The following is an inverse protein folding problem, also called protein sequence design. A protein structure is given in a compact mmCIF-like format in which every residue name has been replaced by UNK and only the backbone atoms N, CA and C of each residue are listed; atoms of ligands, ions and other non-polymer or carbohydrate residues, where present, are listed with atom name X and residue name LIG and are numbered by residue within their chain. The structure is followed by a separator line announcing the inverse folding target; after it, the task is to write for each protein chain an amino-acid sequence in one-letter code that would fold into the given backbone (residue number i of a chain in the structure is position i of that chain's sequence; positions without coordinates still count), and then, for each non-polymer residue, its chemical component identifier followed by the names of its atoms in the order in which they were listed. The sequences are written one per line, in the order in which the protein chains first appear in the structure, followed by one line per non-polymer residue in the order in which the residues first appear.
data_IF_030845299717
#
_entry.id   IF_030845299717
#
_cell.length_a   1.000
_cell.length_b   1.000
_cell.length_c   1.000
_cell.angle_alpha   90.00
_cell.angle_beta   90.00
_cell.angle_gamma   90.00
#
_symmetry.space_group_name_H-M   'P 1'
#
loop_
_entity.id
_entity.type
_entity.pdbx_description
1 polymer ?
#
# COMPACT_ATOMS: atom_id res chain seq x y z
N UNK A 1 -12.19 17.57 5.10
CA UNK A 1 -11.33 17.91 4.21
C UNK A 1 -10.02 18.47 4.84
N UNK A 2 -9.26 17.45 5.40
CA UNK A 2 -7.99 17.61 6.14
C UNK A 2 -7.05 18.44 4.81
N UNK A 3 -6.56 19.21 5.12
CA UNK A 3 -5.22 19.91 4.32
C UNK A 3 -4.24 19.04 4.90
N UNK A 4 -3.79 18.32 3.54
CA UNK A 4 -2.72 17.33 3.63
C UNK A 4 -1.56 18.01 3.71
N UNK A 5 -0.77 18.38 4.34
CA UNK A 5 0.75 19.37 4.63
C UNK A 5 1.57 19.00 3.56
N UNK A 6 2.04 20.28 3.27
CA UNK A 6 3.06 19.77 2.02
C UNK A 6 4.22 18.88 2.63
N UNK A 7 4.29 17.73 2.09
CA UNK A 7 4.92 16.61 2.17
C UNK A 7 6.33 17.18 1.15
N UNK A 8 6.84 17.94 2.26
CA UNK A 8 8.43 18.25 1.10
C UNK A 8 9.27 17.02 1.27
N UNK A 9 9.59 16.61 -0.17
CA UNK A 9 10.52 15.52 -0.33
C UNK A 9 11.83 16.05 -0.02
N UNK A 10 12.18 15.27 1.38
CA UNK A 10 13.50 16.15 2.07
C UNK A 10 14.76 15.63 1.18
N UNK A 11 14.59 14.38 0.67
CA UNK A 11 15.87 14.15 -0.27
C UNK A 11 15.92 14.92 -1.33
N UNK A 12 15.21 15.54 -2.02
CA UNK A 12 15.58 16.60 -3.21
C UNK A 12 16.13 17.71 -2.32
N UNK A 13 16.10 18.48 -1.24
CA UNK A 13 17.03 19.21 -0.84
C UNK A 13 17.91 19.09 -0.01
N UNK A 14 18.47 17.53 0.34
CA UNK A 14 19.61 17.16 0.87
C UNK A 14 21.10 17.61 0.17
N UNK A 15 20.64 17.63 -1.31
CA UNK A 15 21.75 17.67 -2.18
C UNK A 15 22.32 19.21 -2.07
N UNK A 16 21.57 20.25 -2.10
CA UNK A 16 21.70 21.62 -2.01
C UNK A 16 22.20 21.91 -0.80
N UNK A 17 21.48 21.45 0.28
CA UNK A 17 21.60 21.67 1.23
C UNK A 17 23.46 20.89 1.98
N UNK A 18 23.85 19.69 1.70
CA UNK A 18 24.89 19.54 1.93
C UNK A 18 25.82 20.15 0.99
N UNK A 19 25.59 20.96 -0.59
CA UNK A 19 26.71 21.19 -0.94
C UNK A 19 26.82 22.93 -0.61
N UNK A 20 25.74 23.42 0.22
CA UNK A 20 25.71 24.76 1.16
C UNK A 20 26.80 24.60 2.28
N UNK A 21 26.23 23.36 2.77
CA UNK A 21 27.02 23.33 4.27
C UNK A 21 28.49 22.70 3.78
N UNK A 22 28.92 22.16 2.33
CA UNK A 22 30.31 22.07 2.53
C UNK A 22 30.68 23.71 2.34
N UNK A 23 30.10 24.51 1.47
CA UNK A 23 30.33 25.97 1.18
C UNK A 23 30.79 26.77 1.74
N UNK A 24 29.58 26.58 3.21
CA UNK A 24 30.16 27.31 4.40
C UNK A 24 30.95 26.87 5.39
N UNK A 25 31.40 25.24 5.43
CA UNK A 25 32.71 24.53 6.00
C UNK A 25 33.70 25.33 5.66
N UNK A 26 34.11 25.13 3.82
CA UNK A 26 35.08 25.69 3.30
C UNK A 26 35.41 26.96 3.47
N UNK A 27 34.69 28.24 2.96
CA UNK A 27 34.87 29.37 3.36
C UNK A 27 34.76 30.35 4.83
N UNK A 28 33.75 29.48 5.21
CA UNK A 28 33.51 30.34 6.96
C UNK A 28 34.53 29.73 7.69
N UNK A 29 35.04 27.99 7.87
CA UNK A 29 35.25 27.52 8.71
C UNK A 29 37.14 27.31 8.90
N UNK A 30 37.38 27.45 7.28
CA UNK A 30 38.79 26.60 7.27
C UNK A 30 38.64 25.61 6.94
N UNK A 31 37.80 24.69 6.72
CA UNK A 31 37.71 23.08 6.87
C UNK A 31 38.64 22.43 6.11
N UNK A 32 39.46 21.49 7.29
CA UNK A 32 40.46 21.11 6.32
C UNK A 32 39.52 19.95 5.27
N UNK A 33 40.61 19.77 4.12
CA UNK A 33 40.32 19.04 2.71
C UNK A 33 39.46 17.82 3.30
N UNK A 34 40.29 16.79 4.23
CA UNK A 34 39.51 15.39 4.17
C UNK A 34 38.00 15.80 5.15
N UNK A 35 37.68 16.55 5.40
CA UNK A 35 36.24 16.97 5.48
C UNK A 35 35.42 17.18 4.17
N UNK A 36 35.88 18.14 3.63
CA UNK A 36 34.79 18.08 1.91
C UNK A 36 35.24 16.81 1.96
N UNK A 37 35.93 15.76 1.64
CA UNK A 37 36.15 14.60 1.27
C UNK A 37 35.26 13.54 1.58
N UNK A 38 34.58 13.91 2.98
CA UNK A 38 33.90 12.77 3.22
C UNK A 38 32.64 13.75 2.68
N UNK A 39 32.07 14.66 3.19
CA UNK A 39 30.39 15.00 2.18
C UNK A 39 31.15 14.80 1.06
N UNK A 40 31.92 15.03 -0.25
CA UNK A 40 32.10 14.30 -1.26
C UNK A 40 31.44 12.92 -1.54
N UNK A 41 32.27 12.00 -0.91
CA UNK A 41 31.88 10.65 -0.78
C UNK A 41 30.51 10.17 -0.01
N UNK A 42 29.73 10.85 0.94
CA UNK A 42 28.41 11.21 1.03
C UNK A 42 27.41 11.46 -0.15
N UNK A 43 27.34 12.13 -0.73
CA UNK A 43 26.52 12.12 -1.83
C UNK A 43 26.39 10.65 -2.68
N UNK A 44 27.21 10.11 -3.00
CA UNK A 44 26.80 9.19 -3.76
C UNK A 44 26.88 7.61 -3.14
N UNK A 45 27.36 7.87 -2.08
CA UNK A 45 26.59 6.69 -1.10
C UNK A 45 25.00 6.92 -0.86
N UNK A 46 24.88 7.74 -0.45
CA UNK A 46 23.01 8.34 -0.14
C UNK A 46 22.36 8.28 -1.71
N UNK A 47 23.06 9.03 -2.76
CA UNK A 47 21.73 9.01 -3.94
C UNK A 47 21.71 7.72 -4.59
N UNK A 48 23.16 7.01 -4.33
CA UNK A 48 23.18 6.20 -5.57
C UNK A 48 23.44 4.54 -5.04
N UNK A 49 24.23 4.67 -4.29
CA UNK A 49 24.36 3.06 -3.11
C UNK A 49 23.31 2.79 -2.32
N UNK A 50 22.90 3.34 -1.57
CA UNK A 50 21.69 3.29 -0.80
C UNK A 50 19.93 3.30 -1.45
N UNK A 51 19.59 3.95 -2.86
CA UNK A 51 18.50 3.32 -3.28
C UNK A 51 18.50 2.04 -4.61
N UNK A 52 19.64 1.51 -4.93
CA UNK A 52 20.32 0.58 -5.29
C UNK A 52 19.93 -0.56 -4.22
N UNK A 53 20.52 -0.98 -2.97
CA UNK A 53 20.51 -1.40 -1.68
C UNK A 53 19.32 -1.81 -1.59
N UNK A 54 18.49 -0.54 -1.44
CA UNK A 54 17.02 -0.44 -1.02
C UNK A 54 15.87 -1.27 -2.18
N UNK A 55 16.49 -1.11 -3.32
CA UNK A 55 15.55 -1.71 -4.40
C UNK A 55 15.82 -3.36 -4.77
N UNK A 56 16.81 -3.68 -4.27
CA UNK A 56 17.67 -4.74 -4.62
C UNK A 56 16.90 -5.76 -3.14
N UNK A 57 16.93 -5.44 -2.13
CA UNK A 57 16.40 -6.24 -0.95
C UNK A 57 14.65 -6.25 -0.95
N UNK A 58 13.93 -4.65 -1.76
CA UNK A 58 12.48 -4.63 -1.51
C UNK A 58 12.29 -5.75 -2.97
N UNK A 59 12.90 -5.69 -3.88
CA UNK A 59 12.67 -6.58 -4.90
C UNK A 59 12.79 -7.99 -4.91
N UNK A 60 13.87 -8.73 -3.72
CA UNK A 60 14.14 -9.86 -3.19
C UNK A 60 12.64 -10.34 -2.30
N UNK A 61 12.28 -9.10 -1.41
CA UNK A 61 11.37 -9.55 -0.13
C UNK A 61 10.16 -9.62 -1.13
N UNK A 62 9.60 -8.44 -2.09
CA UNK A 62 8.12 -9.01 -2.88
C UNK A 62 8.55 -10.44 -3.75
N UNK A 63 9.96 -10.96 -4.08
CA UNK A 63 9.86 -12.15 -4.47
C UNK A 63 9.02 -13.05 -4.19
N UNK A 64 10.12 -12.97 -2.70
CA UNK A 64 9.86 -14.21 -1.95
C UNK A 64 8.45 -13.72 -1.07
N UNK A 65 7.59 -12.75 -1.12
CA UNK A 65 6.22 -12.48 -0.66
C UNK A 65 5.33 -13.22 -1.53
N UNK A 66 5.44 -12.74 -2.49
CA UNK A 66 4.75 -13.58 -3.56
C UNK A 66 4.42 -15.15 -3.92
N UNK A 67 5.93 -15.23 -3.39
CA UNK A 67 5.72 -17.02 -3.57
C UNK A 67 4.81 -17.80 -2.28
N UNK A 68 5.42 -16.96 -0.99
CA UNK A 68 4.50 -17.76 0.29
C UNK A 68 3.03 -17.23 0.30
N UNK A 69 2.81 -16.50 -0.79
CA UNK A 69 1.23 -15.66 -0.58
C UNK A 69 0.34 -16.82 -1.71
N UNK A 70 0.80 -17.15 -2.82
CA UNK A 70 0.46 -17.81 -3.46
C UNK A 70 0.46 -19.64 -2.45
N UNK A 71 1.47 -19.92 -1.90
CA UNK A 71 0.88 -21.16 -1.08
C UNK A 71 0.40 -20.86 -0.04
N UNK A 72 -0.38 -20.08 0.49
CA UNK A 72 -1.20 -19.52 1.79
C UNK A 72 -0.16 -19.90 3.09
N UNK A 73 1.18 -19.80 3.03
CA UNK A 73 1.88 -19.17 3.97
C UNK A 73 1.84 -18.14 4.84
N UNK A 74 0.73 -18.12 5.57
CA UNK A 74 1.08 -16.37 5.84
C UNK A 74 1.38 -16.51 7.55
N UNK A 75 1.83 -17.42 8.02
CA UNK A 75 2.79 -17.84 9.29
C UNK A 75 4.18 -17.49 9.13
N UNK A 76 4.84 -18.13 7.79
CA UNK A 76 5.98 -17.66 7.18
C UNK A 76 6.26 -16.01 6.54
N UNK A 77 5.05 -15.43 6.09
CA UNK A 77 4.81 -14.60 5.50
C UNK A 77 4.94 -13.49 6.62
N UNK A 78 4.47 -13.88 7.51
CA UNK A 78 4.07 -12.81 8.88
C UNK A 78 5.83 -12.88 9.75
N UNK A 79 6.86 -13.52 9.47
CA UNK A 79 8.33 -13.91 10.10
C UNK A 79 8.78 -13.53 9.07
N UNK A 80 8.74 -13.36 7.32
CA UNK A 80 9.30 -13.03 6.54
C UNK A 80 9.54 -11.35 6.64
N UNK A 81 8.19 -10.89 7.25
CA UNK A 81 8.02 -9.19 7.41
C UNK A 81 8.48 -8.75 8.58
N UNK A 82 8.88 -9.71 9.67
CA UNK A 82 9.18 -9.64 11.15
C UNK A 82 10.67 -9.23 10.78
N UNK A 83 11.39 -10.45 9.85
CA UNK A 83 12.95 -10.43 9.95
C UNK A 83 13.68 -8.83 8.76
N UNK A 84 12.48 -8.50 8.30
CA UNK A 84 13.02 -7.27 7.34
C UNK A 84 13.18 -5.82 8.05
N UNK A 85 13.51 -5.76 9.11
CA UNK A 85 13.56 -4.60 10.41
C UNK A 85 14.29 -4.05 9.25
N UNK A 86 15.29 -3.99 8.03
CA UNK A 86 15.49 -2.89 7.83
C UNK A 86 14.64 -2.74 6.63
N UNK A 87 13.94 -2.82 6.10
CA UNK A 87 13.36 -2.29 4.93
C UNK A 87 11.91 -1.84 5.87
N UNK A 88 11.56 -2.07 6.96
CA UNK A 88 10.49 -1.93 7.84
C UNK A 88 10.96 -0.21 8.48
N UNK A 89 12.11 -0.14 8.51
CA UNK A 89 12.76 1.29 9.31
C UNK A 89 13.26 2.22 8.22
N UNK A 90 13.16 1.98 6.92
CA UNK A 90 14.24 2.58 5.70
C UNK A 90 13.78 2.30 4.53
N UNK A 91 12.46 1.41 4.10
CA UNK A 91 11.98 1.23 3.02
C UNK A 91 10.89 1.96 3.20
N UNK A 92 9.82 1.31 1.83
CA UNK A 92 8.66 2.31 1.48
C UNK A 92 7.79 1.97 2.96
N UNK A 93 7.59 2.88 3.76
CA UNK A 93 6.41 2.16 4.59
C UNK A 93 5.22 2.15 4.08
N UNK A 94 4.40 3.09 3.77
CA UNK A 94 2.94 2.55 3.38
C UNK A 94 2.89 1.03 2.70
N UNK A 95 4.07 1.20 1.53
CA UNK A 95 4.14 -0.70 1.22
C UNK A 95 3.97 -1.99 2.48
N UNK A 96 5.24 -1.93 3.14
CA UNK A 96 5.44 -2.15 4.08
C UNK A 96 4.20 -2.74 4.52
N UNK A 97 3.98 -1.54 5.41
CA UNK A 97 2.32 -1.71 6.47
C UNK A 97 1.27 -2.42 5.39
N UNK A 98 1.17 -1.95 3.87
CA UNK A 98 0.45 -2.71 3.14
C UNK A 98 0.15 -4.23 2.93
N UNK A 99 1.50 -4.00 2.76
CA UNK A 99 1.65 -6.07 2.92
C UNK A 99 1.45 -6.73 4.31
N UNK A 100 1.67 -6.03 5.79
CA UNK A 100 1.42 -6.38 6.58
C UNK A 100 -0.31 -6.57 6.84
N UNK A 101 -0.99 -5.82 6.55
CA UNK A 101 -2.64 -5.59 5.97
C UNK A 101 -3.02 -6.73 5.49
N UNK A 102 -2.49 -7.03 4.10
CA UNK A 102 -2.72 -7.89 3.70
C UNK A 102 -2.68 -9.78 3.99
N UNK A 103 -1.52 -9.50 4.86
CA UNK A 103 -1.13 -10.97 5.87
C UNK A 103 -2.42 -11.00 6.77
N UNK A 104 -2.66 -10.21 7.50
CA UNK A 104 -3.36 -10.32 8.58
C UNK A 104 -5.36 -10.11 7.86
N UNK A 105 -4.97 -9.61 6.63
CA UNK A 105 -6.66 -10.19 6.31
C UNK A 105 -6.57 -11.70 5.58
N UNK A 106 -6.00 -12.23 5.21
CA UNK A 106 -5.72 -13.35 4.61
C UNK A 106 -5.37 -14.45 6.21
N UNK A 107 -5.17 -14.32 7.14
CA UNK A 107 -5.22 -14.93 8.29
C UNK A 107 -6.82 -14.48 8.86
N UNK A 108 -7.68 -13.78 8.33
CA UNK A 108 -8.55 -13.79 9.25
C UNK A 108 -8.90 -13.12 10.21
N UNK A 109 -7.86 -12.10 10.59
CA UNK A 109 -7.33 -11.14 11.62
C UNK A 109 -8.02 -9.60 10.93
N UNK A 110 -9.25 -9.46 10.64
CA UNK A 110 -9.59 -7.96 9.95
C UNK A 110 -9.52 -6.55 11.00
N UNK A 111 -9.47 -6.33 12.54
CA UNK A 111 -9.43 -5.85 13.06
C UNK A 111 -7.81 -5.43 12.72
N UNK A 112 -7.18 -6.26 13.16
CA UNK A 112 -5.55 -5.73 12.66
C UNK A 112 -5.45 -5.45 11.44
N UNK A 113 -6.08 -6.26 10.24
CA UNK A 113 -5.84 -5.19 9.26
C UNK A 113 -6.22 -4.03 8.69
N UNK A 114 -7.46 -3.68 9.07
CA UNK A 114 -8.14 -2.42 9.13
C UNK A 114 -6.99 -1.44 9.86
N UNK A 115 -6.95 -1.77 10.96
CA UNK A 115 -5.87 -0.52 11.61
C UNK A 115 -4.67 -0.66 10.70
N UNK A 116 -4.02 -1.95 10.27
CA UNK A 116 -2.93 -1.42 9.63
C UNK A 116 -2.55 -0.98 8.29
N UNK A 117 -4.08 -0.70 7.58
CA UNK A 117 -4.00 -0.23 6.33
C UNK A 117 -4.43 1.16 6.52
N UNK A 118 -5.05 2.01 7.71
CA UNK A 118 -4.78 2.95 8.26
C UNK A 118 -3.77 3.52 8.29
N UNK A 119 -3.12 2.66 9.05
CA UNK A 119 -1.71 3.37 9.51
C UNK A 119 -0.82 3.89 8.02
N UNK A 120 -1.12 2.13 7.19
CA UNK A 120 -0.49 2.75 6.06
C UNK A 120 -1.16 4.03 5.04
N UNK A 121 -1.88 4.68 4.87
CA UNK A 121 -2.81 5.51 4.49
C UNK A 121 -2.28 7.07 4.74
N UNK A 122 -1.47 6.69 6.18
CA UNK A 122 -1.41 8.04 6.92
C UNK A 122 0.20 8.05 5.99
N UNK A 123 0.61 7.11 5.36
CA UNK A 123 2.36 6.88 5.27
C UNK A 123 2.39 7.09 3.51
N UNK A 124 1.21 7.04 2.82
CA UNK A 124 1.20 6.64 1.96
C UNK A 124 1.55 8.07 0.89
N UNK A 125 1.65 7.74 -0.30
CA UNK A 125 2.20 8.70 -1.44
C UNK A 125 0.66 8.39 -2.54
N UNK A 126 0.40 9.83 -2.98
CA UNK A 126 -1.08 9.63 -3.54
C UNK A 126 -1.42 8.85 -4.75
N UNK A 127 -0.20 8.28 -5.33
CA UNK A 127 -0.12 7.26 -6.08
C UNK A 127 -0.10 5.44 -5.76
N UNK A 128 -0.46 5.85 -4.42
CA UNK A 128 -0.73 4.17 -3.84
C UNK A 128 -1.77 4.14 -2.90
N UNK A 129 -2.42 5.50 -2.42
CA UNK A 129 -3.46 5.06 -1.94
C UNK A 129 -4.71 4.37 -2.69
N UNK A 130 -4.85 4.07 -3.63
CA UNK A 130 -6.58 3.62 -4.60
C UNK A 130 -6.09 2.06 -3.74
N UNK A 131 -4.77 1.27 -3.92
CA UNK A 131 -4.67 0.05 -3.40
C UNK A 131 -5.00 0.10 -2.25
N UNK A 132 -4.35 1.06 -1.09
CA UNK A 132 -5.01 0.92 0.37
C UNK A 132 -6.32 0.82 0.37
N UNK A 133 -6.76 1.65 -0.22
CA UNK A 133 -8.25 2.02 0.05
C UNK A 133 -9.16 0.83 -0.78
N UNK A 134 -8.86 0.52 -1.60
CA UNK A 134 -9.25 -0.97 -2.30
C UNK A 134 -9.00 -2.16 -0.98
N UNK A 135 -7.83 -1.91 -0.39
CA UNK A 135 -7.38 -3.32 0.12
C UNK A 135 -8.22 -2.83 1.44
N UNK A 136 -8.54 -1.43 2.15
CA UNK A 136 -9.11 -1.29 3.42
C UNK A 136 -10.68 -1.47 3.19
N UNK A 137 -11.24 -0.69 2.34
CA UNK A 137 -12.80 -0.93 1.74
C UNK A 137 -13.26 -2.58 1.74
N UNK A 138 -11.63 -3.94 1.32
CA UNK A 138 -12.33 -5.08 1.45
C UNK A 138 -12.75 -5.49 2.73
N UNK A 139 -11.94 -5.13 3.64
CA UNK A 139 -11.43 -5.64 5.23
C UNK A 139 -13.05 -4.64 6.03
N UNK A 140 -13.47 -3.77 5.76
CA UNK A 140 -14.23 -3.33 6.43
C UNK A 140 -15.52 -3.86 5.40
N UNK A 141 -15.67 -4.68 4.42
CA UNK A 141 -16.85 -5.41 4.39
C UNK A 141 -16.64 -6.42 4.86
N UNK A 142 -15.67 -7.55 5.01
CA UNK A 142 -15.38 -8.75 6.16
C UNK A 142 -15.90 -8.32 7.39
N UNK A 143 -15.32 -7.30 8.10
CA UNK A 143 -16.11 -6.88 8.84
C UNK A 143 -17.48 -6.36 9.29
N UNK A 144 -18.24 -6.50 8.01
CA UNK A 144 -19.80 -5.98 7.81
C UNK A 144 -20.26 -4.51 8.12
N UNK A 145 -19.01 -3.95 7.77
CA UNK A 145 -19.21 -2.29 7.62
C UNK A 145 -19.18 -1.72 6.47
N UNK A 146 -20.71 -2.49 5.68
CA UNK A 146 -21.03 -2.16 4.84
C UNK A 146 -21.11 -0.54 4.22
N UNK A 147 -21.41 0.47 4.76
CA UNK A 147 -21.85 1.73 4.73
C UNK A 147 -20.16 2.32 4.69
N UNK A 148 -19.32 2.03 5.10
CA UNK A 148 -17.89 2.64 5.01
C UNK A 148 -17.48 1.73 4.01
N UNK A 149 -17.44 0.96 3.74
CA UNK A 149 -17.13 0.01 2.77
C UNK A 149 -17.28 1.03 0.97
N UNK A 150 -18.75 0.47 1.18
CA UNK A 150 -19.54 1.59 -0.23
C UNK A 150 -18.80 3.04 -0.22
N UNK A 151 -18.43 3.77 0.52
CA UNK A 151 -17.98 5.15 0.78
C UNK A 151 -16.73 4.95 0.10
N UNK A 152 -15.73 4.43 0.58
CA UNK A 152 -14.33 4.09 0.42
C UNK A 152 -14.28 3.35 -1.44
N UNK A 153 -15.34 2.86 -1.71
CA UNK A 153 -15.20 2.12 -3.18
C UNK A 153 -15.97 2.98 -4.02
N UNK A 154 -16.51 3.83 -3.36
CA UNK A 154 -17.22 5.31 -4.70
C UNK A 154 -15.94 6.23 -4.05
N UNK A 155 -15.11 6.47 -3.22
CA UNK A 155 -13.61 8.12 -3.82
C UNK A 155 -12.79 7.30 -4.25
N UNK A 156 -12.84 5.68 -4.97
CA UNK A 156 -11.85 5.78 -5.66
C UNK A 156 -12.19 6.40 -6.85
N UNK A 157 -9.90 6.78 -6.97
CA UNK A 157 -10.29 7.53 -8.59
C UNK A 157 -10.86 6.69 -9.78
N UNK A 158 -11.23 8.03 -10.63
CA UNK A 158 -12.30 7.43 -12.13
C UNK A 158 -10.95 6.20 -13.00
N UNK A 159 -9.91 6.74 -13.15
CA UNK A 159 -9.06 5.83 -13.66
C UNK A 159 -8.25 4.58 -12.95
N UNK A 160 -8.65 4.65 -11.57
CA UNK A 160 -7.97 3.68 -10.61
C UNK A 160 -8.00 2.03 -11.26
N UNK A 161 -7.70 1.27 -11.38
CA UNK A 161 -7.42 -0.09 -11.98
C UNK A 161 -8.16 -1.13 -11.10
N UNK A 162 -8.31 -0.59 -9.73
CA UNK A 162 -9.45 -1.41 -8.75
C UNK A 162 -11.03 -1.28 -9.09
N UNK A 163 -11.24 0.12 -10.09
CA UNK A 163 -12.63 0.52 -10.00
C UNK A 163 -13.62 -0.56 -10.27
N UNK A 164 -13.27 -1.03 -11.47
CA UNK A 164 -13.77 -2.60 -11.97
C UNK A 164 -14.36 -3.18 -10.62
N UNK A 165 -13.14 -3.84 -9.72
CA UNK A 165 -13.11 -5.34 -8.57
C UNK A 165 -14.46 -3.81 -7.66
N UNK A 166 -13.94 -2.60 -7.30
CA UNK A 166 -14.93 -1.92 -6.13
C UNK A 166 -16.35 -1.92 -7.08
N UNK A 167 -16.54 -1.98 -7.97
CA UNK A 167 -18.19 -2.12 -9.00
C UNK A 167 -18.90 -3.32 -8.70
N UNK A 168 -17.93 -4.18 -8.18
CA UNK A 168 -18.46 -5.79 -7.98
C UNK A 168 -18.39 -5.60 -6.70
N UNK A 169 -17.90 -5.64 -6.08
CA UNK A 169 -18.03 -5.25 -4.35
C UNK A 169 -19.25 -4.37 -3.98
N UNK A 170 -19.39 -3.32 -4.55
CA UNK A 170 -20.47 -2.42 -4.51
C UNK A 170 -22.02 -3.51 -4.94
N UNK A 171 -21.60 -3.97 -5.88
CA UNK A 171 -22.89 -4.16 -6.56
C UNK A 171 -23.23 -5.80 -5.14
N UNK A 172 -22.27 -6.62 -4.56
CA UNK A 172 -22.38 -7.16 -3.81
C UNK A 172 -22.90 -7.42 -1.98
N UNK A 173 -22.49 -5.66 -2.09
CA UNK A 173 -23.32 -5.10 -0.66
C UNK A 173 -24.35 -4.40 -1.18
N UNK A 174 -24.68 -3.95 -2.21
CA UNK A 174 -26.00 -3.74 -2.75
C UNK A 174 -27.14 -4.59 -2.03
N UNK A 175 -26.95 -5.82 -2.72
CA UNK A 175 -27.35 -7.34 -2.73
C UNK A 175 -28.16 -7.70 -1.23
N UNK A 176 -26.81 -7.84 -0.28
CA UNK A 176 -26.73 -7.66 0.83
C UNK A 176 -27.83 -7.04 1.88
N UNK A 177 -27.46 -5.76 1.48
CA UNK A 177 -28.59 -4.71 1.92
C UNK A 177 -30.06 -4.73 1.61
N UNK A 178 -30.63 -5.75 0.36
CA UNK A 178 -31.37 -5.58 -0.54
C UNK A 178 -31.88 -4.00 -0.99
N UNK A 179 -30.84 -3.55 -1.13
CA UNK A 179 -30.66 -2.25 -2.14
C UNK A 179 -30.24 -2.22 -3.46
N UNK A 180 -31.46 -1.97 -4.85
CA UNK A 180 -31.04 -2.31 -6.11
C UNK A 180 -30.84 -3.62 -6.45
N UNK A 181 -31.51 -4.43 -6.12
CA UNK A 181 -31.22 -5.99 -6.34
C UNK A 181 -31.24 -6.05 -7.15
N UNK A 182 -32.11 -6.09 -8.53
CA UNK A 182 -32.32 -6.24 -9.83
C UNK A 182 -31.16 -5.98 -10.78
N UNK A 183 -30.80 -4.50 -10.60
CA UNK A 183 -29.60 -3.79 -11.13
C UNK A 183 -28.10 -4.70 -10.46
N UNK A 184 -28.03 -4.88 -9.38
CA UNK A 184 -27.18 -5.10 -8.84
C UNK A 184 -26.94 -7.00 -9.40
N UNK A 185 -27.90 -7.42 -9.62
CA UNK A 185 -27.99 -9.15 -9.85
C UNK A 185 -27.35 -8.99 -11.63
N UNK A 186 -28.05 -7.96 -12.36
CA UNK A 186 -27.69 -7.89 -13.83
C UNK A 186 -26.82 -7.79 -13.52
N UNK A 187 -25.65 -6.93 -12.82
CA UNK A 187 -24.43 -6.49 -13.35
C UNK A 187 -23.16 -7.71 -12.43
N UNK A 188 -24.17 -8.09 -11.30
CA UNK A 188 -22.45 -9.66 -11.13
C UNK A 188 -23.11 -10.81 -12.08
N UNK A 189 -24.16 -10.85 -12.50
CA UNK A 189 -24.26 -12.05 -13.64
C UNK A 189 -23.54 -11.73 -14.82
N UNK A 190 -23.00 -10.50 -15.35
CA UNK A 190 -21.82 -9.86 -16.31
C UNK A 190 -20.75 -10.06 -15.75
N UNK A 191 -20.93 -9.90 -14.44
CA UNK A 191 -19.26 -9.59 -13.95
C UNK A 191 -18.55 -11.26 -13.50
N UNK A 192 -19.54 -11.86 -13.34
CA UNK A 192 -19.48 -13.29 -12.88
C UNK A 192 -18.37 -14.46 -14.06
N UNK A 193 -18.74 -13.75 -15.15
CA UNK A 193 -18.09 -14.46 -16.84
C UNK A 193 -17.05 -13.86 -16.76
N UNK A 194 -16.55 -12.74 -16.49
CA UNK A 194 -15.22 -12.33 -16.44
C UNK A 194 -14.42 -12.53 -15.10
N UNK A 195 -14.87 -13.27 -13.70
CA UNK A 195 -14.32 -12.82 -12.24
C UNK A 195 -13.43 -14.18 -12.17
N UNK A 196 -12.13 -13.88 -11.66
CA UNK A 196 -11.54 -14.95 -10.95
C UNK A 196 -12.36 -15.95 -10.13
N UNK A 197 -11.88 -17.47 -10.18
CA UNK A 197 -12.19 -18.38 -8.63
C UNK A 197 -12.80 -17.62 -7.79
N UNK A 198 -12.20 -17.09 -7.18
CA UNK A 198 -12.34 -16.77 -5.95
C UNK A 198 -13.58 -15.81 -5.47
N UNK A 199 -13.78 -14.52 -6.67
CA UNK A 199 -14.74 -13.67 -6.67
C UNK A 199 -15.67 -14.31 -7.39
N UNK A 200 -15.69 -15.13 -8.36
CA UNK A 200 -16.96 -16.02 -8.80
C UNK A 200 -17.36 -16.93 -7.99
N UNK A 201 -17.20 -17.88 -7.03
CA UNK A 201 -17.74 -18.16 -5.96
C UNK A 201 -18.71 -17.00 -4.99
N UNK A 202 -17.73 -15.95 -4.68
CA UNK A 202 -18.74 -15.23 -3.90
C UNK A 202 -19.59 -14.41 -4.73
N UNK A 203 -19.80 -14.29 -5.78
CA UNK A 203 -20.87 -14.15 -6.53
C UNK A 203 -22.20 -15.08 -6.55
N UNK A 204 -21.55 -16.08 -6.71
CA UNK A 204 -22.35 -17.11 -6.85
C UNK A 204 -23.42 -17.50 -5.73
N UNK A 205 -22.37 -17.44 -4.52
CA UNK A 205 -22.99 -17.53 -3.32
C UNK A 205 -24.21 -16.14 -2.99
N UNK A 206 -23.35 -14.91 -3.50
CA UNK A 206 -24.31 -13.81 -3.30
C UNK A 206 -25.90 -14.02 -4.10
N UNK A 207 -25.54 -14.81 -5.03
CA UNK A 207 -26.71 -14.93 -6.28
C UNK A 207 -28.10 -15.78 -5.64
N UNK A 208 -27.21 -16.71 -5.03
CA UNK A 208 -28.54 -17.93 -4.48
C UNK A 208 -28.89 -17.53 -2.97
N UNK A 209 -28.03 -16.45 -2.59
CA UNK A 209 -29.07 -16.15 -1.04
C UNK A 209 -30.09 -15.36 -1.49
N UNK A 210 -30.17 -14.67 -2.29
CA UNK A 210 -31.17 -13.41 -3.45
C UNK A 210 -32.25 -13.97 -4.10
#
# INVERSE_FOLDING_TARGET
MEKKGLQIDWRRGLIPLSLLAMFILYFGFDAPLWVLAVFTLWIPIYYVVYPMYLRKRWTAFEKQFAYRFQKEDYKGLLELYRNQWFLRRFGPQAEMLGKLGLIYSAMGKYREAEHTFESALDRAHETQEDKLFFNLANVKYELGKYEDASQIYRSLKVNSPYRHSARTQLALIDLRQGERVDEAREFLEKARKRASAPIKERIDRALAEC
#
